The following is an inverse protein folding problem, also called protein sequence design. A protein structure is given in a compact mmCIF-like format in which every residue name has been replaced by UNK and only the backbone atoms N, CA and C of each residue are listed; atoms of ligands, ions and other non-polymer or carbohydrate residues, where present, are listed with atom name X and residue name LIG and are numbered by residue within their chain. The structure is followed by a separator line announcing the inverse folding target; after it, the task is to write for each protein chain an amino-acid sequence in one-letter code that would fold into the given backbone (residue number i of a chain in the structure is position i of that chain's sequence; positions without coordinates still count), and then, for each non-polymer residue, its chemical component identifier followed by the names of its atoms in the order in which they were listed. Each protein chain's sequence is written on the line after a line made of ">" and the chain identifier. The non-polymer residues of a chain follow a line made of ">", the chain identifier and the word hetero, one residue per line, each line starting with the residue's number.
data_IF_132009761315
#
_entry.id   IF_132009761315
#
_cell.length_a   1.000
_cell.length_b   1.000
_cell.length_c   1.000
_cell.angle_alpha   90.00
_cell.angle_beta   90.00
_cell.angle_gamma   90.00
#
_symmetry.space_group_name_H-M   'P 1'
#
loop_
_entity.id
_entity.type
_entity.pdbx_description
1 polymer ?
#
# COMPACT_ATOMS: atom_id res chain seq x y z
N UNK A 1 -24.96 4.31 -0.83
CA UNK A 1 -23.94 3.33 -1.86
C UNK A 1 -24.11 2.42 -2.24
N UNK A 2 -24.25 1.99 -3.10
CA UNK A 2 -24.33 0.84 -4.21
C UNK A 2 -22.44 0.35 -4.02
N UNK A 3 -22.71 -0.99 -4.28
CA UNK A 3 -20.80 -1.49 -3.72
C UNK A 3 -20.03 -1.77 -5.46
N UNK A 4 -19.15 -1.04 -5.24
CA UNK A 4 -18.37 -0.99 -6.67
C UNK A 4 -18.20 -2.68 -6.85
N UNK A 5 -18.52 -3.01 -8.19
CA UNK A 5 -17.97 -4.32 -9.03
C UNK A 5 -16.81 -4.57 -9.52
N UNK A 6 -16.16 -5.38 -8.96
CA UNK A 6 -14.45 -5.78 -9.64
C UNK A 6 -14.93 -6.11 -10.85
N UNK A 7 -15.81 -6.90 -11.63
CA UNK A 7 -16.09 -8.00 -12.75
C UNK A 7 -15.98 -6.81 -13.64
N UNK A 8 -15.50 -7.11 -14.54
CA UNK A 8 -15.02 -6.28 -15.92
C UNK A 8 -14.34 -4.62 -15.29
N UNK A 9 -14.08 -4.77 -14.20
CA UNK A 9 -13.25 -3.03 -14.14
C UNK A 9 -11.46 -3.52 -14.33
N UNK A 10 -11.38 -2.89 -14.65
CA UNK A 10 -9.80 -2.10 -15.14
C UNK A 10 -8.75 -1.80 -13.58
N UNK A 11 -8.21 -2.60 -13.28
CA UNK A 11 -7.53 -2.69 -11.38
C UNK A 11 -5.49 -2.68 -12.18
N UNK A 12 -5.20 -1.91 -12.08
CA UNK A 12 -3.78 -1.01 -11.82
C UNK A 12 -3.44 -1.67 -10.10
N UNK A 13 -2.07 -2.10 -10.06
CA UNK A 13 -1.15 -2.65 -8.94
C UNK A 13 0.16 -1.96 -8.72
N UNK A 14 0.46 -0.91 -8.29
CA UNK A 14 1.83 -1.06 -8.20
C UNK A 14 2.70 -2.24 -7.38
N UNK A 15 3.72 -2.50 -7.92
CA UNK A 15 4.62 -2.89 -6.83
C UNK A 15 4.00 -4.67 -6.97
N UNK A 16 2.97 -4.91 -7.76
CA UNK A 16 2.20 -6.12 -8.04
C UNK A 16 2.77 -7.31 -8.78
N UNK A 17 4.50 -7.55 -8.86
CA UNK A 17 4.84 -8.61 -8.83
C UNK A 17 5.55 -9.87 -7.35
N UNK A 18 5.37 -9.28 -6.94
CA UNK A 18 4.92 -9.73 -5.16
C UNK A 18 4.41 -8.95 -4.22
N UNK A 19 4.37 -10.09 -3.29
CA UNK A 19 4.02 -9.87 -1.61
C UNK A 19 2.30 -9.90 -1.77
N UNK A 20 2.20 -8.91 -1.07
CA UNK A 20 0.14 -8.47 -0.99
C UNK A 20 -0.17 -7.77 -2.29
N UNK A 21 0.82 -6.95 -2.82
CA UNK A 21 0.43 -6.49 -4.63
C UNK A 21 0.26 -7.94 -5.72
N UNK A 22 1.11 -8.88 -5.58
CA UNK A 22 0.61 -9.78 -6.33
C UNK A 22 -0.75 -10.58 -5.90
N UNK A 23 -0.79 -10.42 -4.60
CA UNK A 23 -2.53 -11.08 -4.44
C UNK A 23 -3.30 -10.51 -4.04
N UNK A 24 -3.60 -9.27 -4.16
CA UNK A 24 -4.37 -8.64 -4.40
C UNK A 24 -4.68 -8.48 -6.15
N UNK A 25 -3.50 -8.65 -6.78
CA UNK A 25 -3.55 -8.90 -7.74
C UNK A 25 -4.21 -9.86 -8.61
N UNK A 26 -4.22 -11.17 -8.14
CA UNK A 26 -4.80 -12.65 -8.27
C UNK A 26 -5.92 -12.59 -8.01
N UNK A 27 -6.72 -12.25 -6.77
CA UNK A 27 -7.75 -11.91 -6.25
C UNK A 27 -8.83 -11.51 -7.06
N UNK A 28 -8.50 -9.93 -7.49
CA UNK A 28 -8.96 -9.24 -8.38
C UNK A 28 -9.68 -10.02 -9.78
N UNK A 29 -8.57 -10.69 -10.28
CA UNK A 29 -8.73 -11.33 -11.10
C UNK A 29 -9.93 -12.77 -11.27
N UNK A 30 -9.22 -13.24 -9.76
CA UNK A 30 -10.66 -13.99 -9.63
C UNK A 30 -12.11 -13.44 -9.14
N UNK A 31 -12.27 -12.10 -9.00
CA UNK A 31 -13.39 -11.17 -8.98
C UNK A 31 -13.65 -10.79 -10.35
N UNK A 32 -13.24 -11.12 -11.25
CA UNK A 32 -14.01 -10.98 -12.62
C UNK A 32 -12.31 -9.43 -13.37
N UNK A 33 -12.20 -9.06 -12.63
CA UNK A 33 -11.15 -7.92 -13.36
C UNK A 33 -10.09 -8.07 -14.24
N UNK A 34 -9.95 -6.79 -15.15
CA UNK A 34 -8.71 -6.77 -15.81
C UNK A 34 -7.63 -6.32 -15.04
N UNK A 35 -6.42 -7.34 -14.70
CA UNK A 35 -5.80 -6.82 -13.43
C UNK A 35 -4.15 -5.82 -14.66
N UNK A 36 -4.33 -4.72 -14.46
CA UNK A 36 -2.89 -4.44 -15.06
C UNK A 36 -1.49 -4.30 -13.64
N UNK A 37 -0.47 -5.00 -13.76
CA UNK A 37 0.51 -5.01 -12.93
C UNK A 37 1.86 -4.23 -13.45
N UNK A 38 2.13 -3.28 -12.21
CA UNK A 38 3.23 -2.10 -12.45
C UNK A 38 4.11 -2.79 -11.54
N UNK A 39 5.48 -3.12 -11.80
CA UNK A 39 6.83 -3.49 -11.19
C UNK A 39 7.70 -3.13 -12.17
N UNK A 40 8.93 -2.50 -10.88
CA UNK A 40 10.22 -2.39 -11.57
C UNK A 40 10.57 -3.23 -12.01
N UNK A 41 10.63 -4.67 -11.07
CA UNK A 41 11.43 -6.03 -11.56
C UNK A 41 10.19 -6.39 -12.87
N UNK A 42 10.34 -6.75 -14.05
CA UNK A 42 9.52 -6.32 -14.93
C UNK A 42 9.30 -7.95 -15.00
N UNK A 43 10.05 -8.74 -14.51
CA UNK A 43 10.14 -10.48 -14.47
C UNK A 43 9.07 -11.04 -13.44
N UNK A 44 9.07 -9.97 -12.53
CA UNK A 44 8.61 -10.90 -11.26
C UNK A 44 6.47 -10.21 -11.95
N UNK A 45 6.53 -9.01 -12.27
CA UNK A 45 5.42 -8.55 -13.09
C UNK A 45 4.96 -9.61 -14.58
N UNK A 46 5.64 -9.77 -15.09
CA UNK A 46 5.33 -11.10 -16.24
C UNK A 46 4.77 -12.98 -15.17
N UNK A 47 5.70 -13.07 -14.25
CA UNK A 47 4.99 -14.06 -13.58
C UNK A 47 4.02 -14.28 -13.13
N UNK A 48 3.96 -13.29 -12.48
CA UNK A 48 2.21 -13.11 -11.83
C UNK A 48 0.97 -13.28 -13.44
N UNK A 49 0.95 -11.87 -14.02
CA UNK A 49 0.48 -11.92 -15.42
C UNK A 49 0.58 -13.05 -16.10
N UNK A 50 1.19 -14.32 -16.03
CA UNK A 50 1.24 -15.19 -16.52
C UNK A 50 0.31 -16.44 -15.47
N UNK A 51 0.60 -16.26 -14.33
CA UNK A 51 -0.31 -16.56 -13.31
C UNK A 51 -1.70 -16.69 -13.36
N UNK A 52 -1.70 -15.20 -13.78
CA UNK A 52 -3.54 -15.22 -13.90
C UNK A 52 -4.33 -15.41 -14.81
N UNK A 53 -3.52 -15.45 -16.13
CA UNK A 53 -3.65 -16.01 -17.55
C UNK A 53 -4.00 -17.27 -17.37
N UNK A 54 -3.24 -17.97 -16.37
CA UNK A 54 -3.09 -19.42 -16.56
C UNK A 54 -4.27 -20.04 -15.69
N UNK A 55 -4.67 -18.97 -14.85
CA UNK A 55 -5.81 -19.61 -14.22
C UNK A 55 -7.45 -18.80 -14.77
N UNK A 56 -7.25 -18.49 -15.86
CA UNK A 56 -8.13 -18.08 -16.78
C UNK A 56 -8.93 -16.37 -16.33
N UNK A 57 -7.98 -15.88 -15.76
CA UNK A 57 -8.22 -14.59 -15.71
C UNK A 57 -7.34 -13.39 -16.45
N UNK A 58 -8.01 -12.11 -16.79
CA UNK A 58 -6.87 -11.22 -17.72
C UNK A 58 -6.43 -10.33 -17.00
N UNK A 59 -4.96 -10.29 -17.55
CA UNK A 59 -3.71 -9.57 -16.53
C UNK A 59 -2.71 -8.87 -18.30
N UNK A 60 -2.50 -7.73 -17.86
CA UNK A 60 -1.28 -7.57 -18.62
C UNK A 60 -0.13 -6.89 -17.76
N UNK A 61 1.23 -6.77 -17.76
CA UNK A 61 2.25 -6.34 -17.21
C UNK A 61 3.40 -5.04 -17.61
N UNK A 62 3.80 -4.30 -16.55
CA UNK A 62 4.56 -3.20 -17.55
C UNK A 62 5.55 -3.04 -16.71
N UNK A 63 6.65 -2.86 -16.87
CA UNK A 63 7.87 -2.53 -16.16
C UNK A 63 8.18 -1.24 -16.15
N UNK A 64 7.68 -0.49 -14.65
CA UNK A 64 7.45 0.47 -14.38
C UNK A 64 8.63 0.85 -12.92
N UNK A 65 9.07 2.13 -13.03
CA UNK A 65 9.83 2.31 -11.86
C UNK A 65 9.03 3.47 -11.24
N UNK A 66 8.35 3.75 -10.34
CA UNK A 66 7.52 4.42 -10.13
C UNK A 66 7.82 5.97 -9.56
N UNK A 67 9.18 6.00 -9.59
CA UNK A 67 10.15 7.19 -9.06
C UNK A 67 10.42 8.02 -10.15
N UNK A 68 10.84 7.34 -11.56
CA UNK A 68 10.49 7.59 -12.98
C UNK A 68 9.19 8.72 -13.21
N UNK A 69 8.84 9.77 -13.34
CA UNK A 69 7.78 10.25 -13.61
C UNK A 69 7.56 10.34 -15.47
N UNK A 70 8.28 10.46 -16.41
CA UNK A 70 7.97 10.34 -17.67
C UNK A 70 7.85 8.88 -17.95
N UNK A 71 8.92 7.64 -17.08
CA UNK A 71 8.18 6.39 -16.95
C UNK A 71 6.90 6.62 -16.80
N UNK A 72 6.29 6.35 -15.87
CA UNK A 72 4.78 5.90 -15.19
C UNK A 72 3.44 7.18 -15.99
N UNK A 73 4.08 8.19 -16.46
CA UNK A 73 3.15 8.40 -17.56
C UNK A 73 3.02 7.89 -18.50
N UNK A 74 4.04 7.06 -19.29
CA UNK A 74 4.04 6.75 -20.50
C UNK A 74 3.46 5.06 -19.97
N UNK A 75 3.23 4.62 -19.00
CA UNK A 75 3.24 3.37 -18.59
C UNK A 75 1.51 3.69 -18.37
N UNK A 76 1.38 4.85 -18.25
CA UNK A 76 -0.49 5.20 -17.81
C UNK A 76 -1.28 5.47 -19.40
N UNK A 77 -0.40 5.92 -20.30
CA UNK A 77 -1.06 5.86 -21.05
C UNK A 77 -1.04 4.66 -21.74
N UNK A 78 -0.05 3.53 -21.96
CA UNK A 78 -0.23 2.11 -22.41
C UNK A 78 -1.09 1.46 -21.83
N UNK A 79 -1.38 1.90 -20.47
CA UNK A 79 -2.53 0.70 -19.97
C UNK A 79 -3.50 1.06 -20.10
N UNK A 80 -4.24 2.76 -20.73
CA UNK A 80 -5.32 3.11 -21.11
C UNK A 80 -6.11 3.15 -19.55
N UNK A 81 -7.63 2.90 -19.84
CA UNK A 81 -8.67 3.69 -18.62
C UNK A 81 -8.19 2.73 -17.59
N UNK A 82 -8.18 3.31 -16.33
CA UNK A 82 -7.82 2.76 -15.06
C UNK A 82 -9.30 3.02 -14.35
N UNK A 83 -10.03 1.81 -13.59
CA UNK A 83 -11.27 2.27 -12.88
C UNK A 83 -10.99 2.01 -11.28
N UNK A 84 -9.70 1.22 -11.04
CA UNK A 84 -8.97 1.01 -9.90
C UNK A 84 -7.51 1.29 -9.96
N UNK A 85 -6.77 2.33 -8.91
CA UNK A 85 -5.18 1.99 -8.72
C UNK A 85 -5.00 1.68 -7.24
N UNK A 86 -4.62 0.87 -7.27
CA UNK A 86 -3.60 0.04 -5.78
C UNK A 86 -2.26 0.62 -5.85
N UNK A 87 -1.93 1.77 -4.80
CA UNK A 87 -0.81 1.99 -4.38
C UNK A 87 -0.49 0.98 -3.91
N UNK A 88 0.58 0.27 -4.07
CA UNK A 88 0.76 -1.01 -3.54
C UNK A 88 2.44 -0.63 -3.02
N UNK A 89 2.84 0.16 -4.08
CA UNK A 89 4.43 -0.44 -4.37
C UNK A 89 5.51 0.66 -2.62
N UNK A 90 6.31 -0.06 -2.10
CA UNK A 90 7.28 0.16 -1.20
C UNK A 90 8.51 -0.24 -0.65
N UNK A 91 9.15 0.12 -0.20
CA UNK A 91 10.24 -0.28 0.90
C UNK A 91 10.68 0.42 1.74
N UNK A 92 11.40 -0.74 2.87
CA UNK A 92 11.88 -0.17 4.13
C UNK A 92 13.09 -0.56 4.55
N UNK A 93 13.79 0.17 5.40
CA UNK A 93 14.97 0.07 5.37
C UNK A 93 15.57 -0.59 6.56
N UNK A 94 14.75 0.00 7.39
CA UNK A 94 14.38 -0.70 9.05
C UNK A 94 16.30 -0.74 9.80
N UNK A 95 16.54 0.33 10.05
CA UNK A 95 17.75 1.03 10.69
C UNK A 95 17.37 2.19 11.58
N UNK A 96 17.88 2.22 12.10
CA UNK A 96 18.62 3.17 13.49
C UNK A 96 18.75 4.87 12.13
N UNK A 97 18.14 5.84 12.67
CA UNK A 97 18.28 7.26 11.93
C UNK A 97 19.80 7.33 11.47
N UNK A 98 20.73 7.17 12.90
CA UNK A 98 22.41 7.17 12.30
C UNK A 98 22.60 6.39 11.61
N UNK A 99 22.41 5.12 11.59
CA UNK A 99 22.95 3.84 10.78
C UNK A 99 22.17 4.02 9.28
N UNK A 100 21.37 5.19 8.80
CA UNK A 100 20.44 5.13 7.31
C UNK A 100 21.78 6.20 6.97
N UNK A 101 21.92 5.66 5.50
CA UNK A 101 22.39 6.35 4.40
C UNK A 101 21.24 7.90 4.14
N UNK A 102 22.19 9.03 3.47
CA UNK A 102 21.30 9.54 2.90
C UNK A 102 20.33 9.13 1.79
N UNK A 103 21.12 8.49 1.04
CA UNK A 103 20.41 7.78 -0.78
C UNK A 103 19.78 6.58 0.42
N UNK A 104 19.67 5.53 1.17
CA UNK A 104 18.34 5.13 1.76
C UNK A 104 17.16 5.78 2.00
N UNK A 105 17.39 6.91 2.71
CA UNK A 105 16.40 7.94 3.39
C UNK A 105 15.81 8.50 2.14
N UNK A 106 16.38 8.99 1.10
CA UNK A 106 15.42 9.66 -0.10
C UNK A 106 14.66 8.69 -0.82
N UNK A 107 15.69 7.70 -0.81
CA UNK A 107 15.06 6.69 -2.01
C UNK A 107 13.50 6.19 -1.37
N UNK A 108 13.43 5.92 0.36
CA UNK A 108 12.31 5.61 1.05
C UNK A 108 11.09 6.02 0.70
N UNK A 109 11.29 7.67 0.42
CA UNK A 109 10.72 9.13 0.10
C UNK A 109 10.25 9.19 -1.04
N UNK A 110 11.08 8.86 -2.16
CA UNK A 110 10.66 8.50 -3.72
C UNK A 110 10.09 7.11 -3.87
N UNK A 111 9.86 6.78 -3.22
CA UNK A 111 9.12 5.38 -3.99
C UNK A 111 7.89 5.59 -2.74
N UNK A 112 8.08 5.70 -1.40
CA UNK A 112 6.77 5.57 -0.65
C UNK A 112 5.64 6.38 -0.74
N UNK A 113 6.37 8.10 -0.73
CA UNK A 113 5.51 9.41 -0.66
C UNK A 113 5.74 9.77 -2.19
N UNK A 114 6.93 10.03 -2.74
CA UNK A 114 6.80 10.65 -3.75
C UNK A 114 5.75 10.02 -5.19
N UNK A 115 6.55 8.55 -5.19
CA UNK A 115 5.79 7.54 -5.79
C UNK A 115 4.38 7.77 -6.56
N UNK A 116 3.68 7.83 -4.99
CA UNK A 116 2.21 7.85 -4.79
C UNK A 116 1.69 8.61 -5.67
N UNK A 117 1.89 9.86 -5.47
CA UNK A 117 1.98 11.12 -6.26
C UNK A 117 1.79 11.03 -7.79
N UNK A 118 2.86 10.35 -8.33
CA UNK A 118 3.24 10.44 -9.47
C UNK A 118 2.43 9.85 -10.20
N UNK A 119 1.77 8.49 -9.36
CA UNK A 119 1.05 7.31 -9.60
C UNK A 119 -0.51 8.05 -10.22
N UNK A 120 -0.42 8.20 -8.86
CA UNK A 120 -2.06 9.00 -8.66
C UNK A 120 -2.02 9.68 -9.70
N UNK A 121 -1.94 10.62 -10.27
CA UNK A 121 -1.67 12.39 -11.06
C UNK A 121 -1.78 11.38 -12.17
N UNK A 122 -1.08 10.78 -12.89
CA UNK A 122 -1.10 9.63 -14.35
C UNK A 122 -2.72 9.55 -14.59
N UNK A 123 -3.14 8.70 -13.43
CA UNK A 123 -4.75 8.06 -13.47
C UNK A 123 -5.72 8.66 -13.74
N UNK A 124 -5.54 9.53 -12.46
CA UNK A 124 -6.59 10.36 -11.75
C UNK A 124 -7.78 11.25 -12.74
N UNK A 125 -6.79 12.25 -13.41
CA UNK A 125 -7.82 12.47 -14.73
C UNK A 125 -9.01 11.76 -15.61
N UNK A 126 -8.35 10.56 -15.92
CA UNK A 126 -9.48 9.84 -16.82
C UNK A 126 -10.12 9.19 -15.68
N UNK A 127 -10.43 8.69 -14.62
CA UNK A 127 -11.41 8.77 -13.47
C UNK A 127 -12.42 9.85 -13.49
N UNK A 128 -11.63 11.16 -13.19
CA UNK A 128 -12.76 12.32 -13.18
C UNK A 128 -13.60 12.34 -14.20
N UNK A 129 -13.24 12.49 -15.34
CA UNK A 129 -13.53 12.30 -16.85
C UNK A 129 -14.83 11.66 -16.60
N UNK A 130 -14.28 10.63 -16.49
CA UNK A 130 -15.26 9.38 -16.78
C UNK A 130 -16.64 9.36 -15.38
N UNK A 131 -16.06 10.02 -14.60
CA UNK A 131 -17.08 10.35 -13.35
C UNK A 131 -16.99 8.89 -12.62
N UNK A 132 -16.17 8.13 -12.34
CA UNK A 132 -15.79 7.26 -11.76
C UNK A 132 -14.74 6.63 -11.49
N UNK A 133 -13.94 6.07 -10.07
CA UNK A 133 -12.75 6.01 -9.98
C UNK A 133 -12.97 4.97 -8.55
N UNK A 134 -11.64 4.64 -8.14
CA UNK A 134 -10.93 4.55 -6.99
C UNK A 134 -9.95 4.40 -6.60
N UNK A 135 -8.96 5.41 -6.19
CA UNK A 135 -7.31 5.65 -5.41
C UNK A 135 -6.84 4.51 -4.10
N UNK A 136 -6.76 3.91 -4.23
CA UNK A 136 -6.44 2.83 -2.75
C UNK A 136 -5.31 3.58 -2.58
N UNK A 137 -4.56 3.14 -1.36
CA UNK A 137 -3.04 3.14 -1.25
C UNK A 137 -3.18 2.16 0.12
N UNK A 138 -1.98 1.68 0.50
CA UNK A 138 -1.47 0.60 1.01
C UNK A 138 -0.56 1.59 2.00
N UNK A 139 -1.09 2.21 3.01
CA UNK A 139 0.06 2.64 4.21
C UNK A 139 0.62 2.21 4.82
N UNK A 140 0.31 2.17 6.64
CA UNK A 140 0.54 1.25 7.18
C UNK A 140 0.16 1.72 8.62
N UNK A 141 0.16 0.59 9.22
CA UNK A 141 0.06 1.42 10.93
C UNK A 141 1.16 2.30 11.31
N UNK A 142 2.38 2.07 10.83
CA UNK A 142 3.34 3.16 10.59
C UNK A 142 3.04 4.80 10.19
N UNK A 143 2.15 4.92 9.75
CA UNK A 143 1.48 5.86 9.27
C UNK A 143 0.50 6.70 9.99
N UNK A 144 0.71 5.74 10.95
CA UNK A 144 -0.56 6.23 12.36
C UNK A 144 0.20 6.51 13.64
N UNK A 145 1.52 5.91 13.65
CA UNK A 145 2.51 5.92 15.20
C UNK A 145 3.60 5.97 14.46
N UNK A 146 4.53 6.83 15.40
CA UNK A 146 5.89 6.10 15.20
C UNK A 146 6.16 4.55 15.36
N UNK A 147 7.57 4.19 14.70
CA UNK A 147 7.94 3.19 15.25
C UNK A 147 9.52 3.13 15.33
N UNK A 148 10.65 2.90 16.31
CA UNK A 148 11.47 2.30 16.49
C UNK A 148 12.47 1.96 14.83
N UNK A 149 13.64 2.10 14.78
CA UNK A 149 14.18 1.73 13.38
C UNK A 149 13.46 1.59 12.14
N UNK A 150 12.34 2.90 11.87
CA UNK A 150 11.52 3.20 10.73
C UNK A 150 11.29 4.61 10.75
N UNK A 151 12.21 5.24 11.15
CA UNK A 151 11.93 7.05 10.66
C UNK A 151 11.83 7.40 9.77
N UNK A 152 12.42 6.96 8.38
CA UNK A 152 12.08 6.63 7.32
C UNK A 152 10.70 6.38 7.33
N UNK A 153 10.57 5.69 7.12
CA UNK A 153 9.20 4.41 6.37
C UNK A 153 7.82 5.17 7.05
N UNK A 154 8.39 5.04 8.37
CA UNK A 154 7.04 5.64 9.31
C UNK A 154 6.76 7.14 8.83
N UNK A 155 7.79 8.29 8.67
CA UNK A 155 7.49 9.29 8.43
C UNK A 155 7.08 9.28 6.71
N UNK A 156 7.17 8.29 5.97
CA UNK A 156 6.47 8.09 4.34
C UNK A 156 5.27 7.79 4.81
N UNK A 157 4.82 6.98 5.70
CA UNK A 157 3.78 6.09 5.48
C UNK A 157 2.27 7.11 6.47
N UNK A 158 2.94 8.34 6.70
CA UNK A 158 2.26 9.34 7.85
C UNK A 158 2.04 9.80 6.54
N UNK A 159 2.82 10.21 5.36
CA UNK A 159 2.55 11.27 4.27
C UNK A 159 1.29 10.51 3.24
N UNK A 160 2.26 9.59 3.44
CA UNK A 160 0.78 8.78 2.53
C UNK A 160 -0.73 8.70 3.19
N UNK A 161 -0.97 8.70 4.64
CA UNK A 161 -2.40 8.90 5.34
C UNK A 161 -2.51 10.29 4.99
N UNK A 162 -1.74 11.81 5.19
CA UNK A 162 -1.55 12.67 4.58
C UNK A 162 -2.51 13.28 3.26
N UNK A 163 -1.98 12.34 2.24
CA UNK A 163 -2.08 12.67 1.15
C UNK A 163 -3.18 12.00 1.06
N UNK A 164 -4.42 10.87 1.48
CA UNK A 164 -5.09 10.05 0.78
C UNK A 164 -6.27 11.46 1.68
N UNK A 165 -6.09 11.50 2.97
CA UNK A 165 -6.92 12.72 3.58
C UNK A 165 -7.01 13.68 2.82
N UNK A 166 -6.40 14.65 2.48
CA UNK A 166 -6.18 15.25 1.58
C UNK A 166 -6.83 15.36 0.12
N UNK A 167 -6.23 14.05 -0.37
CA UNK A 167 -7.33 13.92 -2.01
C UNK A 167 -8.62 13.65 -1.68
N UNK A 168 -9.10 12.75 -0.82
CA UNK A 168 -10.75 12.65 -0.32
C UNK A 168 -11.60 13.83 0.06
N UNK A 169 -10.76 14.59 0.81
CA UNK A 169 -11.27 16.01 1.02
C UNK A 169 -10.97 17.34 -0.11
N UNK A 170 -10.59 16.90 -1.16
CA UNK A 170 -10.09 17.23 -2.34
C UNK A 170 -11.82 16.93 -3.34
N UNK A 171 -11.60 15.94 -3.48
CA UNK A 171 -12.45 15.00 -4.16
C UNK A 171 -14.30 15.34 -3.99
N UNK A 172 -14.28 15.52 -2.52
CA UNK A 172 -15.27 15.54 -2.32
C UNK A 172 -15.81 17.60 -2.33
N UNK A 173 -14.60 18.10 -2.28
CA UNK A 173 -15.04 19.47 -2.50
C UNK A 173 -15.09 19.73 -3.96
N UNK A 174 -14.66 19.23 -4.71
CA UNK A 174 -14.70 19.42 -6.54
C UNK A 174 -16.45 18.78 -6.72
N UNK A 175 -16.76 18.25 -5.97
CA UNK A 175 -18.02 16.94 -6.46
C UNK A 175 -17.80 15.92 -7.17
N UNK A 176 -16.77 15.02 -7.21
CA UNK A 176 -16.36 13.95 -8.09
C UNK A 176 -16.29 13.00 -7.20
N UNK A 177 -16.99 11.99 -8.00
CA UNK A 177 -17.21 11.08 -6.95
C UNK A 177 -16.21 9.55 -7.14
N UNK A 178 -15.01 10.14 -6.87
CA UNK A 178 -14.29 8.72 -6.59
C UNK A 178 -13.91 8.53 -5.31
N UNK A 179 -13.76 7.26 -5.28
CA UNK A 179 -13.55 6.28 -4.15
C UNK A 179 -11.90 6.69 -3.69
N UNK A 180 -11.65 7.24 -2.11
CA UNK A 180 -10.69 7.29 -1.81
C UNK A 180 -10.31 6.36 -0.27
N UNK A 181 -9.47 5.55 -0.84
CA UNK A 181 -9.09 3.98 0.36
C UNK A 181 -7.95 4.39 0.88
N UNK A 182 -7.26 4.52 1.93
CA UNK A 182 -6.65 4.20 2.85
C UNK A 182 -6.25 2.55 3.62
N UNK A 183 -5.72 2.25 3.62
CA UNK A 183 -5.36 0.79 3.95
C UNK A 183 -4.10 1.11 5.11
N UNK A 184 -4.49 0.81 6.49
CA UNK A 184 -3.34 1.22 7.32
C UNK A 184 -3.19 -0.54 7.91
N UNK A 185 -2.13 -1.45 7.28
CA UNK A 185 -1.99 -3.23 8.17
C UNK A 185 -1.02 -2.93 9.10
N UNK A 186 -0.96 -3.76 9.78
CA UNK A 186 0.09 -4.20 10.56
C UNK A 186 1.29 -4.76 10.00
N UNK A 187 2.03 -5.42 10.38
CA UNK A 187 2.75 -6.70 10.25
C UNK A 187 2.56 -7.08 8.65
N UNK A 188 2.61 -7.71 7.79
CA UNK A 188 2.68 -8.66 6.58
C UNK A 188 3.76 -9.88 6.36
N UNK A 189 3.29 -10.60 6.22
CA UNK A 189 4.25 -12.04 6.02
C UNK A 189 4.51 -11.94 4.64
N UNK A 190 5.21 -11.27 4.07
CA UNK A 190 5.50 -10.95 2.75
C UNK A 190 7.23 -10.86 2.34
N UNK A 191 7.95 -10.84 3.27
CA UNK A 191 9.45 -11.18 3.29
C UNK A 191 10.12 -10.03 3.48
N UNK A 192 9.02 -8.83 2.88
CA UNK A 192 9.36 -7.41 3.40
C UNK A 192 9.60 -6.97 5.08
N UNK A 193 8.90 -7.78 5.85
CA UNK A 193 9.02 -7.62 7.65
C UNK A 193 10.18 -8.75 7.84
N UNK A 194 10.61 -9.73 6.84
CA UNK A 194 11.57 -10.51 7.56
C UNK A 194 12.27 -10.65 8.84
N UNK A 195 12.24 -11.38 9.54
CA UNK A 195 12.65 -11.16 11.22
C UNK A 195 11.94 -9.94 12.49
N UNK A 196 10.87 -9.44 11.70
CA UNK A 196 9.89 -8.61 12.96
C UNK A 196 9.06 -9.39 13.48
N UNK A 197 9.48 -8.93 14.72
CA UNK A 197 8.71 -9.67 16.02
C UNK A 197 7.75 -9.13 16.44
N UNK A 198 6.50 -9.46 17.13
CA UNK A 198 5.50 -9.30 18.23
C UNK A 198 5.69 -9.56 19.62
N UNK A 199 5.71 -9.13 20.50
CA UNK A 199 5.46 -9.63 22.00
C UNK A 199 4.19 -9.95 22.46
N UNK A 200 3.05 -9.43 21.78
CA UNK A 200 1.71 -10.21 21.77
C UNK A 200 0.96 -10.47 20.38
N UNK A 201 1.52 -11.69 20.32
CA UNK A 201 1.12 -12.53 18.61
C UNK A 201 -0.43 -12.50 18.29
N UNK A 202 -1.13 -12.67 19.72
CA UNK A 202 -2.92 -12.98 19.70
C UNK A 202 -3.15 -11.03 19.39
N UNK A 203 -2.51 -10.59 19.91
CA UNK A 203 -3.11 -9.02 20.11
C UNK A 203 -3.10 -8.36 18.82
N UNK A 204 -0.89 -8.47 18.52
CA UNK A 204 -0.76 -8.04 17.08
C UNK A 204 -0.01 -8.50 16.50
N UNK A 205 -1.01 -9.92 15.82
CA UNK A 205 -0.68 -10.70 14.60
C UNK A 205 0.22 -10.68 13.84
N UNK A 206 1.18 -10.85 13.11
CA UNK A 206 1.78 -10.85 11.76
C UNK A 206 0.84 -11.60 10.49
N UNK A 207 0.34 -10.79 10.00
CA UNK A 207 -0.97 -10.76 9.22
C UNK A 207 -0.32 -11.71 7.60
N UNK A 208 -1.58 -12.62 7.41
CA UNK A 208 -1.04 -13.62 6.34
C UNK A 208 -1.46 -12.40 5.07
N UNK A 209 -0.81 -12.70 3.87
CA UNK A 209 -0.70 -11.86 2.88
C UNK A 209 -2.38 -12.25 2.15
N UNK A 210 -2.86 -13.44 1.88
CA UNK A 210 -4.22 -13.27 1.52
C UNK A 210 -5.69 -13.49 1.67
N UNK A 211 -5.21 -13.00 2.85
CA UNK A 211 -6.41 -12.23 3.95
C UNK A 211 -7.04 -11.04 3.84
N UNK A 212 -4.98 -10.55 3.94
CA UNK A 212 -5.04 -8.56 3.72
C UNK A 212 -5.69 -8.95 2.27
N UNK A 213 -5.17 -9.40 1.61
CA UNK A 213 -5.48 -8.71 -0.12
C UNK A 213 -6.94 -9.21 -0.31
N UNK A 214 -7.66 -9.86 0.63
CA UNK A 214 -8.85 -10.17 0.46
C UNK A 214 -9.93 -8.69 1.05
N UNK A 215 -9.43 -8.19 2.32
CA UNK A 215 -9.97 -7.54 3.02
C UNK A 215 -10.39 -6.11 2.31
N UNK A 216 -8.94 -5.99 1.56
CA UNK A 216 -8.54 -4.73 0.59
C UNK A 216 -9.48 -4.97 -0.29
N UNK A 217 -10.11 -5.67 -1.22
CA UNK A 217 -10.70 -6.10 -2.33
C UNK A 217 -12.24 -5.86 -1.70
N UNK A 218 -12.40 -6.48 -0.54
CA UNK A 218 -13.58 -6.11 0.35
C UNK A 218 -14.02 -4.66 0.58
N UNK A 219 -13.32 -4.22 0.71
CA UNK A 219 -12.97 -2.46 1.51
C UNK A 219 -13.29 -1.48 -0.04
N UNK A 220 -12.55 -2.22 -0.96
CA UNK A 220 -12.96 -1.34 -2.41
C UNK A 220 -14.06 -1.26 -3.25
N UNK A 221 -14.48 -2.52 -2.46
CA UNK A 221 -16.07 -3.54 -3.08
C UNK A 221 -17.21 -2.45 -2.27
N UNK A 222 -16.92 -2.38 -1.43
CA UNK A 222 -17.92 -1.96 -0.01
C UNK A 222 -17.67 0.06 0.09
N UNK A 223 -16.96 0.41 -0.90
CA UNK A 223 -16.46 1.79 -0.97
C UNK A 223 -16.13 2.50 0.66
N UNK A 224 -15.31 1.57 1.13
CA UNK A 224 -14.78 2.47 2.53
C UNK A 224 -13.52 3.15 2.30
N UNK A 225 -13.71 4.54 3.61
CA UNK A 225 -12.69 5.38 3.48
C UNK A 225 -11.68 4.96 4.11
N UNK A 226 -11.59 3.43 4.83
CA UNK A 226 -10.29 3.82 6.19
C UNK A 226 -10.35 2.01 5.83
N UNK A 227 -9.30 1.26 6.17
CA UNK A 227 -8.94 0.24 6.53
C UNK A 227 -7.78 0.05 7.22
N UNK A 228 -8.14 -0.30 8.60
CA UNK A 228 -7.27 -0.40 9.57
C UNK A 228 -7.00 -2.30 9.91
N UNK A 229 -5.86 -2.61 9.81
CA UNK A 229 -5.70 -4.37 10.07
C UNK A 229 -4.63 -4.66 10.98
N UNK A 230 -4.65 -5.48 11.93
CA UNK A 230 -5.95 -6.22 12.19
C UNK A 230 -7.04 -4.94 12.98
N UNK A 231 -7.89 -6.02 13.21
CA UNK A 231 -9.51 -4.77 13.70
C UNK A 231 -9.37 -3.83 15.31
N UNK A 232 -8.12 -4.78 16.10
CA UNK A 232 -7.59 -4.17 17.33
C UNK A 232 -6.76 -2.56 16.55
N UNK A 233 -6.32 -2.86 15.86
CA UNK A 233 -5.72 -1.31 14.96
C UNK A 233 -6.55 -0.22 15.03
N UNK A 234 -8.04 -0.62 15.30
CA UNK A 234 -9.29 0.60 15.39
C UNK A 234 -9.09 1.58 16.29
N UNK A 235 -8.42 0.61 17.12
CA UNK A 235 -8.15 1.44 18.76
C UNK A 235 -6.77 3.02 18.69
N UNK A 236 -6.34 2.65 17.50
CA UNK A 236 -5.02 3.11 17.66
C UNK A 236 -5.39 4.93 17.19
N UNK A 237 -6.36 5.00 16.78
CA UNK A 237 -6.56 6.70 16.46
C UNK A 237 -7.11 7.31 17.93
N UNK A 238 -7.49 6.42 18.92
CA UNK A 238 -7.84 6.30 19.91
C UNK A 238 -6.83 6.83 20.76
N UNK A 239 -5.82 6.05 20.55
CA UNK A 239 -4.51 5.76 22.15
C UNK A 239 -4.14 7.15 21.97
N UNK A 240 -4.02 7.56 20.65
CA UNK A 240 -3.25 8.52 20.09
C UNK A 240 -3.62 10.34 21.06
N UNK A 241 -4.92 9.98 21.50
CA UNK A 241 -5.35 11.07 22.34
C UNK A 241 -4.61 11.28 24.13
N UNK A 242 -3.91 9.90 24.07
CA UNK A 242 -3.59 9.65 25.16
C UNK A 242 -2.34 10.91 25.32
N UNK A 243 -1.88 11.80 26.43
CA UNK A 243 -0.65 12.33 26.96
C UNK A 243 0.50 11.63 25.77
N UNK A 244 1.63 12.47 25.67
CA UNK A 244 2.96 11.73 24.75
C UNK A 244 3.42 10.65 25.65
N UNK A 245 3.75 10.98 26.66
CA UNK A 245 4.41 9.68 27.60
C UNK A 245 3.68 8.84 28.22
N UNK A 246 2.33 8.53 28.13
CA UNK A 246 1.12 7.58 28.63
C UNK A 246 1.62 6.59 27.27
N UNK A 247 1.33 7.30 25.98
CA UNK A 247 1.01 6.55 24.87
C UNK A 247 2.31 5.75 24.36
N UNK A 248 3.93 6.39 24.50
CA UNK A 248 4.81 5.52 24.30
C UNK A 248 4.85 4.83 25.71
N UNK A 249 5.10 4.55 26.93
CA UNK A 249 4.78 3.60 27.71
C UNK A 249 3.67 2.72 27.03
N UNK A 250 2.77 3.13 26.74
CA UNK A 250 1.82 2.11 26.36
C UNK A 250 2.00 1.09 25.11
N UNK A 251 2.59 2.05 24.05
CA UNK A 251 3.74 1.41 23.01
C UNK A 251 5.18 0.46 23.11
N UNK A 252 5.48 0.82 24.63
CA UNK A 252 6.35 0.08 24.56
C UNK A 252 6.32 -1.18 25.51
N UNK A 253 5.20 -1.07 26.61
CA UNK A 253 4.43 -2.82 26.94
C UNK A 253 4.16 -3.01 25.80
N UNK A 254 3.49 -2.74 24.82
CA UNK A 254 2.74 -3.41 23.67
C UNK A 254 4.18 -3.91 22.93
N UNK A 255 5.53 -3.86 23.13
CA UNK A 255 6.74 -4.24 22.45
C UNK A 255 6.73 -3.70 20.84
N UNK A 256 5.72 -2.44 20.42
CA UNK A 256 5.95 -1.77 19.22
C UNK A 256 7.22 -1.03 18.85
N UNK A 257 7.72 -0.93 19.73
CA UNK A 257 9.39 -0.26 19.05
C UNK A 257 10.54 -1.57 19.59
N UNK A 258 10.16 -2.57 19.92
CA UNK A 258 11.04 -3.96 19.75
C UNK A 258 10.65 -4.46 18.76
N UNK A 259 10.22 -4.44 17.76
CA UNK A 259 8.95 -5.15 16.61
C UNK A 259 10.26 -5.24 15.31
N UNK A 260 11.25 -4.41 15.61
CA UNK A 260 12.36 -4.59 14.54
C UNK A 260 13.37 -4.88 14.80
N UNK A 261 13.94 -5.60 16.41
CA UNK A 261 15.23 -5.46 16.84
C UNK A 261 15.92 -6.87 16.20
N UNK A 262 14.88 -8.07 15.44
CA UNK A 262 15.48 -8.60 14.80
C UNK A 262 15.41 -8.99 13.14
N UNK A 263 15.33 -7.24 12.52
CA UNK A 263 14.77 -7.63 11.55
C UNK A 263 15.59 -7.40 10.51
N UNK A 264 15.41 -8.29 9.28
CA UNK A 264 16.34 -9.09 8.41
C UNK A 264 16.03 -8.42 6.67
N UNK A 265 15.20 -8.22 6.68
CA UNK A 265 14.50 -7.73 5.56
C UNK A 265 14.39 -8.78 4.17
N UNK A 266 13.98 -8.14 3.24
CA UNK A 266 13.97 -8.94 1.92
C UNK A 266 15.66 -9.56 1.50
N UNK A 267 15.63 -11.01 1.82
CA UNK A 267 16.84 -10.95 0.98
C UNK A 267 17.12 -10.51 -0.43
N UNK A 268 18.40 -10.22 -0.59
CA UNK A 268 18.73 -9.20 -2.01
C UNK A 268 18.18 -7.25 -1.99
N UNK A 269 18.01 -6.97 -0.90
CA UNK A 269 18.06 -5.25 -0.49
C UNK A 269 19.19 -5.30 0.15
N UNK A 270 20.28 -5.46 -0.31
CA UNK A 270 20.95 -5.33 1.11
C UNK A 270 21.97 -4.37 -0.23
N UNK A 271 21.59 -3.18 0.09
CA UNK A 271 22.18 -1.47 -1.05
C UNK A 271 22.29 -0.23 -0.09
#
# INVERSE_FOLDING_TARGET
>A
MTRRNLNGSRVLVTGGGSGIGRQMGVQAAERGAHVIIWDRDGKAGDRVRDEIRKAGGSAESHTVDITDVAGVNAAAKASGAVDVVINNAGIVAGKHLLDSTEDSIRRTYEVNALGLYWVTRAVLPGMIERGDGSVVTIASAAGLLGVAQQTDYSATKFAAVGFMESLRAEMRALGRPIDVLTVCPFFIDTGMFEGAQTKFPLLLPVLKEGPVANEVLNAIERRKPTLLLPPFARVLPLARLLPVRIFDRLADFLGVNQTMDHFVGRAGTKG
#
